data_IF_845837344047
#
_entry.id   IF_845837344047
#
_cell.length_a   1.000
_cell.length_b   1.000
_cell.length_c   1.000
_cell.angle_alpha   90.00
_cell.angle_beta   90.00
_cell.angle_gamma   90.00
#
_symmetry.space_group_name_H-M   'P 1'
#
loop_
_entity.id
_entity.type
_entity.pdbx_description
1 polymer ?
#
# COMPACT_ATOMS: atom_id res chain seq x y z
N UNK A 1 17.30 -25.68 -4.81
CA UNK A 1 16.99 -25.62 -6.38
C UNK A 1 16.54 -23.92 -5.65
N UNK A 2 16.64 -22.84 -6.28
CA UNK A 2 15.90 -21.46 -6.56
C UNK A 2 15.35 -21.74 -7.60
N UNK A 3 13.82 -22.08 -7.28
CA UNK A 3 12.61 -21.62 -8.68
C UNK A 3 12.77 -20.42 -9.15
N UNK A 4 13.14 -20.02 -10.35
CA UNK A 4 12.91 -19.27 -11.03
C UNK A 4 11.42 -18.49 -11.39
N UNK A 5 10.74 -18.33 -10.17
CA UNK A 5 9.76 -17.65 -10.33
C UNK A 5 9.40 -16.36 -11.71
N UNK A 6 8.96 -16.50 -12.63
CA UNK A 6 8.19 -15.56 -13.72
C UNK A 6 8.09 -14.73 -12.88
N UNK A 7 8.30 -13.09 -13.12
CA UNK A 7 7.63 -12.73 -12.75
C UNK A 7 6.73 -10.88 -13.84
N UNK A 8 5.68 -11.39 -13.87
CA UNK A 8 4.96 -10.04 -14.99
C UNK A 8 4.78 -9.16 -14.02
N UNK A 9 4.62 -8.25 -15.06
CA UNK A 9 4.31 -6.82 -14.75
C UNK A 9 3.35 -6.46 -14.96
N UNK A 10 2.66 -5.51 -13.89
CA UNK A 10 1.08 -5.13 -14.55
C UNK A 10 1.11 -3.68 -14.58
N UNK A 11 1.22 -3.11 -15.25
CA UNK A 11 1.10 -0.93 -14.82
C UNK A 11 -0.25 -0.68 -15.37
N UNK A 12 -0.97 -0.30 -14.07
CA UNK A 12 -2.57 -0.17 -13.78
C UNK A 12 -2.27 1.14 -14.48
N UNK A 13 -1.56 2.25 -14.81
CA UNK A 13 -2.16 3.33 -15.68
C UNK A 13 -2.45 2.83 -17.33
N UNK A 14 -1.26 1.66 -17.83
CA UNK A 14 -1.91 1.23 -19.12
C UNK A 14 -2.72 0.24 -19.21
N UNK A 15 -3.26 -0.61 -18.36
CA UNK A 15 -4.47 -1.33 -17.63
C UNK A 15 -5.82 -0.47 -17.83
N UNK A 16 -5.62 0.54 -17.26
CA UNK A 16 -6.65 1.90 -17.22
C UNK A 16 -6.74 2.31 -18.37
N UNK A 17 -5.85 2.43 -19.25
CA UNK A 17 -5.85 3.55 -20.77
C UNK A 17 -6.45 2.32 -21.54
N UNK A 18 -5.64 1.20 -21.61
CA UNK A 18 -6.41 0.21 -22.26
C UNK A 18 -7.79 -0.19 -22.77
N UNK A 19 -8.64 0.22 -21.11
CA UNK A 19 -9.47 -0.51 -20.93
C UNK A 19 -10.73 0.83 -21.38
N UNK A 20 -10.22 1.94 -21.70
CA UNK A 20 -10.97 3.21 -22.19
C UNK A 20 -11.65 2.89 -21.14
N UNK A 21 -11.34 3.48 -19.71
CA UNK A 21 -12.11 3.89 -18.89
C UNK A 21 -11.17 4.89 -18.48
N UNK A 22 -12.17 5.97 -17.68
CA UNK A 22 -11.16 7.22 -17.14
C UNK A 22 -10.58 6.80 -15.71
N UNK A 23 -8.99 6.69 -15.77
CA UNK A 23 -8.24 6.91 -14.52
C UNK A 23 -8.64 6.00 -13.63
N UNK A 24 -9.66 5.26 -13.77
CA UNK A 24 -9.98 4.33 -12.32
C UNK A 24 -10.43 3.20 -12.96
N UNK A 25 -9.99 2.24 -12.88
CA UNK A 25 -10.50 0.64 -12.93
C UNK A 25 -11.26 0.16 -11.80
N UNK A 26 -12.22 -0.19 -12.20
CA UNK A 26 -13.29 -1.01 -10.98
C UNK A 26 -13.98 -2.11 -11.55
N UNK A 27 -13.95 -3.60 -10.84
CA UNK A 27 -14.28 -4.92 -10.96
C UNK A 27 -14.81 -4.77 -10.17
N UNK A 28 -16.18 -6.10 -10.48
CA UNK A 28 -16.66 -6.49 -8.96
C UNK A 28 -16.99 -8.14 -8.96
N UNK A 29 -15.94 -8.32 -10.22
CA UNK A 29 -15.81 -9.76 -10.13
C UNK A 29 -14.54 -10.65 -11.20
N UNK A 30 -13.55 -10.67 -10.31
CA UNK A 30 -12.22 -10.39 -11.37
C UNK A 30 -12.23 -11.84 -11.58
N UNK A 31 -12.17 -12.69 -12.73
CA UNK A 31 -11.66 -14.11 -12.98
C UNK A 31 -10.48 -13.82 -13.03
N UNK A 32 -9.45 -14.46 -11.66
CA UNK A 32 -8.44 -14.94 -11.90
C UNK A 32 -8.14 -16.61 -11.76
N UNK A 33 -7.52 -16.76 -13.12
CA UNK A 33 -7.88 -17.93 -13.75
C UNK A 33 -6.06 -18.73 -13.04
N UNK A 34 -6.25 -20.12 -13.39
CA UNK A 34 -5.59 -21.24 -12.84
C UNK A 34 -4.44 -20.90 -13.64
N UNK A 35 -3.76 -20.45 -14.76
CA UNK A 35 -2.65 -20.01 -15.26
C UNK A 35 -1.73 -18.48 -14.54
N UNK A 36 -2.31 -18.54 -13.89
CA UNK A 36 -1.91 -17.19 -12.87
C UNK A 36 -1.26 -17.85 -12.32
N UNK A 37 -1.69 -19.05 -11.40
CA UNK A 37 -0.71 -19.63 -10.18
C UNK A 37 0.86 -19.73 -10.24
N UNK A 38 1.43 -19.76 -10.86
CA UNK A 38 3.02 -20.08 -11.45
C UNK A 38 3.82 -18.79 -11.58
N UNK A 39 3.13 -17.58 -11.79
CA UNK A 39 3.98 -16.34 -12.13
C UNK A 39 3.67 -15.11 -11.01
N UNK A 40 4.86 -14.60 -10.41
CA UNK A 40 4.67 -13.89 -9.63
C UNK A 40 4.16 -12.50 -10.39
N UNK A 41 3.23 -11.58 -9.82
CA UNK A 41 2.58 -10.25 -10.18
C UNK A 41 3.28 -9.39 -9.49
N UNK A 42 4.11 -8.10 -10.23
CA UNK A 42 4.26 -7.02 -9.81
C UNK A 42 3.26 -5.45 -10.38
N UNK A 43 3.01 -5.00 -9.04
CA UNK A 43 1.94 -3.81 -9.98
C UNK A 43 2.96 -2.52 -9.88
N UNK A 44 3.03 -1.87 -11.15
CA UNK A 44 3.54 -0.73 -11.16
C UNK A 44 2.75 0.33 -11.40
N UNK A 45 2.98 1.84 -11.24
CA UNK A 45 2.31 3.08 -11.70
C UNK A 45 0.53 3.00 -10.89
N UNK A 46 0.60 2.24 -10.32
CA UNK A 46 -0.99 2.53 -9.16
C UNK A 46 -1.12 1.46 -7.93
N UNK A 47 -2.23 1.81 -7.50
CA UNK A 47 -2.68 0.71 -5.81
C UNK A 47 -3.72 0.10 -6.36
N UNK A 48 -3.98 -1.29 -5.93
CA UNK A 48 -5.30 -2.53 -6.04
C UNK A 48 -5.32 -1.92 -4.72
N UNK A 49 -6.90 -1.68 -4.38
CA UNK A 49 -7.78 -2.12 -3.31
C UNK A 49 -9.03 -3.40 -3.30
N UNK A 50 -8.72 -4.38 -2.38
CA UNK A 50 -9.32 -5.32 -2.99
C UNK A 50 -10.14 -5.71 -1.44
N UNK A 51 -11.66 -5.72 -1.60
CA UNK A 51 -12.69 -6.38 -0.79
C UNK A 51 -12.76 -7.74 -0.66
N UNK A 52 -12.56 -8.87 0.07
CA UNK A 52 -12.75 -10.00 -0.15
C UNK A 52 -14.27 -10.15 0.74
N UNK A 53 -15.09 -10.66 -0.02
CA UNK A 53 -16.53 -11.15 0.53
C UNK A 53 -16.49 -12.73 0.90
N UNK A 54 -15.33 -13.55 0.46
CA UNK A 54 -15.48 -14.86 0.60
C UNK A 54 -14.70 -15.63 1.49
N UNK A 55 -14.79 -16.39 2.19
CA UNK A 55 -13.98 -17.08 3.14
C UNK A 55 -12.56 -17.62 2.72
N UNK A 56 -12.43 -17.97 1.78
CA UNK A 56 -11.25 -19.00 1.16
C UNK A 56 -10.37 -19.03 0.17
N UNK A 57 -8.78 -18.08 0.84
CA UNK A 57 -8.12 -17.69 -0.22
C UNK A 57 -7.07 -17.73 0.39
N UNK A 58 -5.67 -17.98 -0.31
CA UNK A 58 -4.35 -17.78 0.60
C UNK A 58 -3.27 -17.25 -0.61
N UNK A 59 -3.02 -15.72 -0.21
CA UNK A 59 -2.48 -14.61 -1.19
C UNK A 59 -1.08 -14.66 -0.62
N UNK A 60 0.45 -14.96 -1.18
CA UNK A 60 1.72 -14.06 -0.72
C UNK A 60 1.96 -12.76 -1.25
N UNK A 61 2.39 -12.18 -0.49
CA UNK A 61 2.48 -10.79 -0.84
C UNK A 61 4.04 -10.56 -0.19
N UNK A 62 4.94 -10.30 -1.05
CA UNK A 62 6.33 -9.88 -0.70
C UNK A 62 7.10 -11.00 -0.10
N UNK A 63 6.15 -12.64 -0.23
CA UNK A 63 6.91 -14.15 0.58
C UNK A 63 6.42 -14.09 2.00
N UNK A 64 5.47 -12.89 1.84
CA UNK A 64 4.83 -13.46 3.26
C UNK A 64 3.32 -13.95 2.88
N UNK A 65 3.20 -15.08 3.26
CA UNK A 65 1.44 -15.79 3.46
C UNK A 65 0.45 -15.11 4.47
N UNK A 66 -1.08 -14.91 3.79
CA UNK A 66 -1.96 -14.45 4.42
C UNK A 66 -3.19 -14.90 3.83
N UNK A 67 -3.63 -15.78 4.76
CA UNK A 67 -4.85 -16.15 4.99
C UNK A 67 -6.06 -15.05 4.33
N UNK A 68 -6.72 -15.03 2.90
CA UNK A 68 -7.60 -14.01 2.90
C UNK A 68 -9.26 -14.85 3.56
N UNK A 69 -10.08 -13.98 4.29
CA UNK A 69 -11.46 -14.26 4.69
C UNK A 69 -11.99 -13.19 4.32
N UNK A 70 -13.33 -13.34 4.89
CA UNK A 70 -14.47 -12.63 4.63
C UNK A 70 -14.16 -11.19 5.29
N UNK A 71 -14.63 -9.91 4.94
CA UNK A 71 -13.98 -8.96 5.27
C UNK A 71 -12.70 -8.38 5.51
N UNK A 72 -12.21 -8.84 4.72
CA UNK A 72 -10.50 -8.27 4.47
C UNK A 72 -10.67 -7.32 3.73
N UNK A 73 -9.68 -6.71 3.92
CA UNK A 73 -9.24 -5.73 2.80
C UNK A 73 -7.99 -5.59 2.51
N UNK A 74 -7.23 -5.94 1.18
CA UNK A 74 -6.54 -6.33 0.62
C UNK A 74 -6.00 -4.58 -0.31
N UNK A 75 -4.85 -3.93 0.35
CA UNK A 75 -4.03 -2.98 -0.48
C UNK A 75 -3.28 -2.70 -1.01
N UNK A 76 -2.93 -3.28 -1.99
CA UNK A 76 -1.43 -3.19 -2.76
C UNK A 76 -1.21 -1.94 -3.42
N UNK A 77 -0.17 -1.29 -2.69
CA UNK A 77 0.25 -0.42 -3.60
C UNK A 77 1.73 -0.84 -4.47
N UNK A 78 2.39 0.20 -5.63
CA UNK A 78 3.15 -0.32 -6.51
C UNK A 78 4.45 -1.09 -5.82
N UNK A 79 5.37 -1.95 -6.71
CA UNK A 79 6.03 -2.61 -5.95
C UNK A 79 6.24 -3.73 -5.30
N UNK A 80 4.90 -4.13 -4.92
CA UNK A 80 4.54 -5.42 -3.99
C UNK A 80 4.58 -6.27 -5.39
N UNK A 81 5.08 -7.58 -4.87
CA UNK A 81 5.31 -8.82 -5.75
C UNK A 81 4.09 -9.81 -4.94
N UNK A 82 2.85 -10.58 -5.85
CA UNK A 82 1.79 -11.35 -5.48
C UNK A 82 2.34 -12.12 -6.35
N UNK A 83 2.01 -13.48 -5.26
CA UNK A 83 1.74 -14.90 -5.43
C UNK A 83 0.28 -15.53 -4.87
N UNK A 84 -0.34 -15.49 -6.13
CA UNK A 84 -1.67 -16.93 -5.86
C UNK A 84 -1.16 -18.01 -4.90
N UNK A 85 -1.90 -18.74 -3.99
CA UNK A 85 -1.14 -19.83 -3.27
C UNK A 85 -2.74 -20.73 -4.02
N UNK A 86 -3.24 -20.32 -3.82
CA UNK A 86 -4.80 -21.45 -3.90
C UNK A 86 -5.68 -20.76 -4.59
N UNK A 87 -6.50 -21.46 -5.45
CA UNK A 87 -7.75 -20.49 -6.17
C UNK A 87 -8.22 -19.76 -5.44
N UNK A 88 -8.66 -18.14 -5.39
CA UNK A 88 -9.54 -17.53 -4.89
C UNK A 88 -10.35 -17.60 -5.95
N UNK A 89 -12.03 -18.28 -5.06
CA UNK A 89 -13.16 -18.27 -6.03
C UNK A 89 -13.61 -17.08 -6.47
N UNK A 90 -13.77 -16.98 -7.83
CA UNK A 90 -13.45 -15.10 -8.47
C UNK A 90 -14.67 -15.18 -8.53
N UNK A 91 -15.88 -15.22 -7.74
CA UNK A 91 -17.24 -13.88 -7.79
C UNK A 91 -17.20 -13.53 -6.58
N UNK A 92 -16.17 -13.19 -5.80
CA UNK A 92 -16.18 -13.18 -4.05
C UNK A 92 -14.83 -12.18 -4.00
N UNK A 93 -14.81 -10.78 -4.74
CA UNK A 93 -14.34 -9.68 -4.49
C UNK A 93 -14.93 -8.60 -5.10
N UNK A 94 -14.79 -7.48 -4.45
CA UNK A 94 -15.18 -6.64 -5.31
C UNK A 94 -13.24 -5.73 -4.70
N UNK A 95 -13.01 -5.12 -6.72
CA UNK A 95 -11.81 -4.92 -6.71
C UNK A 95 -11.83 -2.94 -7.39
N UNK A 96 -10.57 -2.62 -6.95
CA UNK A 96 -10.67 -1.08 -7.24
C UNK A 96 -9.22 -0.93 -7.66
N UNK A 97 -8.60 -0.77 -8.71
CA UNK A 97 -7.18 -0.19 -9.28
C UNK A 97 -7.16 1.35 -9.66
N UNK A 98 -6.70 1.63 -9.55
CA UNK A 98 -6.24 3.15 -9.51
C UNK A 98 -4.60 3.54 -10.05
N UNK A 99 -4.61 4.51 -10.93
CA UNK A 99 -3.24 4.89 -11.15
C UNK A 99 -2.37 6.47 -10.22
N UNK A 100 -1.47 6.04 -10.51
CA UNK A 100 -0.86 7.22 -9.51
C UNK A 100 -1.41 8.76 -9.97
N UNK A 101 -0.90 8.54 -11.12
CA UNK A 101 -1.54 9.90 -11.33
C UNK A 101 -3.28 10.38 -11.37
N UNK A 102 -3.98 9.14 -11.54
CA UNK A 102 -5.23 9.94 -10.40
C UNK A 102 -5.19 9.97 -9.17
N UNK A 103 -4.62 9.43 -8.48
CA UNK A 103 -4.64 10.09 -6.96
C UNK A 103 -4.09 10.88 -7.32
N UNK A 104 -3.10 11.49 -7.64
CA UNK A 104 -2.46 12.81 -7.63
C UNK A 104 -3.21 14.04 -8.02
N UNK A 105 -3.42 13.77 -9.25
CA UNK A 105 -4.99 14.62 -9.93
C UNK A 105 -6.42 14.60 -8.83
N UNK A 106 -6.39 14.40 -7.66
CA UNK A 106 -7.78 14.20 -6.83
C UNK A 106 -7.85 15.48 -6.44
N UNK A 107 -9.14 16.16 -6.39
CA UNK A 107 -9.38 17.68 -5.05
C UNK A 107 -9.11 17.26 -4.11
N UNK A 108 -9.15 16.69 -3.51
CA UNK A 108 -8.97 16.67 -1.93
C UNK A 108 -7.40 15.22 -2.21
N UNK A 109 -5.80 15.88 -1.29
CA UNK A 109 -5.08 15.19 -1.45
C UNK A 109 -5.38 13.87 -0.40
N UNK A 110 -5.09 12.44 -0.86
CA UNK A 110 -5.04 11.75 -0.15
C UNK A 110 -3.74 11.48 1.15
N UNK A 111 -4.24 11.07 1.87
CA UNK A 111 -3.28 10.85 3.15
C UNK A 111 -2.03 9.47 2.61
N UNK A 112 -1.22 10.02 2.61
CA UNK A 112 0.18 9.11 2.03
C UNK A 112 0.11 8.22 3.52
N UNK A 113 -0.28 8.37 4.24
CA UNK A 113 0.04 7.51 5.17
C UNK A 113 -0.62 6.05 5.14
N UNK A 114 -1.22 5.76 4.05
CA UNK A 114 -1.67 4.54 3.51
C UNK A 114 -1.54 3.79 2.86
N UNK A 115 -0.17 4.60 1.74
CA UNK A 115 0.83 3.73 1.37
C UNK A 115 1.54 2.84 2.45
N UNK A 116 1.74 3.63 3.23
CA UNK A 116 3.02 2.86 4.09
C UNK A 116 2.66 1.99 5.03
N UNK A 117 1.10 2.34 5.49
CA UNK A 117 0.20 1.50 6.53
C UNK A 117 0.19 -0.05 5.21
N UNK A 118 -0.42 0.26 4.44
CA UNK A 118 -0.41 -1.10 3.16
C UNK A 118 0.49 -1.80 2.80
N UNK A 119 2.16 -1.12 2.86
CA UNK A 119 3.30 -1.52 2.19
C UNK A 119 3.44 -2.43 3.42
N UNK A 120 3.19 -2.93 4.68
CA UNK A 120 3.58 -3.14 6.24
C UNK A 120 2.67 -4.21 6.23
N UNK A 121 1.36 -3.78 6.22
CA UNK A 121 0.19 -4.58 6.53
C UNK A 121 -0.66 -4.37 5.61
N UNK A 122 -0.20 -5.46 3.91
CA UNK A 122 -1.03 -5.47 3.26
C UNK A 122 -2.17 -5.94 3.29
N UNK A 123 -2.66 -6.77 4.45
CA UNK A 123 -4.22 -7.36 4.36
C UNK A 123 -4.49 -7.12 5.95
N UNK A 124 -5.82 -5.82 5.85
CA UNK A 124 -6.24 -6.04 6.91
C UNK A 124 -7.71 -6.23 7.27
N UNK A 125 -8.24 -7.06 8.43
CA UNK A 125 -9.43 -7.61 8.95
C UNK A 125 -10.21 -5.95 8.96
N UNK A 126 -11.48 -5.42 8.81
CA UNK A 126 -12.32 -4.49 9.09
C UNK A 126 -13.51 -5.24 9.77
N UNK A 127 -14.04 -4.14 10.95
CA UNK A 127 -14.96 -4.36 11.75
C UNK A 127 -16.62 -4.41 10.87
N UNK A 128 -17.07 -5.39 11.49
CA UNK A 128 -18.85 -5.89 10.69
C UNK A 128 -19.23 -4.91 10.35
N UNK A 129 -19.48 -3.76 11.39
CA UNK A 129 -20.15 -2.45 10.90
C UNK A 129 -19.66 -1.81 9.91
N UNK A 130 -18.23 -2.29 9.62
CA UNK A 130 -17.87 -0.79 8.12
C UNK A 130 -17.76 -1.92 7.33
N UNK A 131 -17.93 -3.38 7.09
CA UNK A 131 -18.11 -3.95 5.97
C UNK A 131 -19.19 -3.64 4.98
N UNK A 132 -20.54 -3.37 5.00
CA UNK A 132 -21.38 -3.16 4.39
C UNK A 132 -21.30 -1.48 3.95
N UNK A 133 -20.45 -0.29 4.69
CA UNK A 133 -20.10 0.81 4.34
C UNK A 133 -19.42 0.59 3.24
N UNK A 134 -17.80 -0.11 3.35
CA UNK A 134 -17.11 -0.05 2.31
C UNK A 134 -17.28 -0.71 1.22
N UNK A 135 -18.54 -1.48 1.20
CA UNK A 135 -19.10 -2.58 0.10
C UNK A 135 -19.99 -1.53 -0.53
N UNK A 136 -20.57 -0.74 0.23
CA UNK A 136 -21.28 0.30 -0.44
C UNK A 136 -20.60 1.46 -1.41
N UNK A 137 -19.74 2.10 -0.43
CA UNK A 137 -18.56 2.78 -1.95
C UNK A 137 -18.35 2.03 -3.01
N UNK A 138 -18.15 0.50 -3.16
CA UNK A 138 -17.75 -0.01 -4.74
C UNK A 138 -18.71 -0.09 -5.15
N UNK A 139 -19.66 -0.46 -4.74
CA UNK A 139 -21.09 -0.58 -5.56
C UNK A 139 -21.80 0.99 -6.28
N UNK A 140 -21.17 1.78 -5.58
CA UNK A 140 -21.33 3.53 -5.70
C UNK A 140 -20.64 3.73 -6.65
N UNK A 141 -19.29 3.67 -6.70
CA UNK A 141 -18.49 3.99 -7.81
C UNK A 141 -18.55 3.12 -8.99
N UNK A 142 -18.66 1.56 -8.69
CA UNK A 142 -18.91 0.91 -9.85
C UNK A 142 -20.71 1.26 -11.10
N UNK A 143 -22.03 1.68 -10.37
CA UNK A 143 -22.67 2.54 -10.75
C UNK A 143 -22.28 3.90 -11.16
N UNK A 144 -21.86 4.67 -10.68
CA UNK A 144 -21.66 5.66 -10.90
C UNK A 144 -20.42 5.61 -12.88
N UNK A 145 -19.70 4.66 -12.47
CA UNK A 145 -18.66 4.05 -13.65
C UNK A 145 -19.61 3.58 -14.96
N UNK A 146 -20.72 3.11 -15.11
CA UNK A 146 -21.75 3.18 -15.97
C UNK A 146 -22.42 4.14 -16.67
N UNK A 147 -22.28 5.40 -15.96
CA UNK A 147 -23.35 6.49 -16.51
C UNK A 147 -22.53 7.51 -17.26
N UNK A 148 -22.94 7.95 -17.67
CA UNK A 148 -22.54 9.33 -18.45
C UNK A 148 -22.73 10.58 -18.13
N UNK A 149 -22.58 11.02 -16.72
CA UNK A 149 -23.01 12.12 -16.26
C UNK A 149 -22.42 13.44 -16.29
N UNK A 150 -22.43 14.54 -16.22
CA UNK A 150 -21.86 16.01 -16.56
C UNK A 150 -20.34 15.64 -15.14
N UNK A 151 -21.31 15.35 -14.07
CA UNK A 151 -19.91 15.15 -12.84
C UNK A 151 -19.82 13.97 -12.57
N UNK A 152 -19.87 12.82 -13.19
CA UNK A 152 -19.47 11.46 -13.02
C UNK A 152 -17.74 11.20 -12.42
N UNK A 153 -16.98 12.03 -13.25
CA UNK A 153 -15.61 12.30 -12.21
C UNK A 153 -15.44 12.51 -11.05
N UNK A 154 -15.80 13.54 -10.79
CA UNK A 154 -16.07 14.57 -9.59
C UNK A 154 -16.74 13.73 -8.22
N UNK A 155 -17.83 12.77 -8.72
CA UNK A 155 -18.52 11.94 -8.17
C UNK A 155 -17.99 10.25 -7.63
N UNK A 156 -17.09 10.09 -8.68
CA UNK A 156 -16.06 8.67 -8.67
C UNK A 156 -15.02 9.36 -7.49
N UNK A 157 -14.99 10.02 -7.90
CA UNK A 157 -13.17 11.11 -6.83
C UNK A 157 -13.90 10.96 -5.55
N UNK A 158 -15.35 11.62 -5.38
CA UNK A 158 -15.47 12.04 -3.87
C UNK A 158 -15.60 10.49 -3.25
N UNK A 159 -16.52 9.82 -3.51
CA UNK A 159 -16.83 8.86 -2.64
C UNK A 159 -15.40 7.39 -2.60
N UNK A 160 -14.36 7.45 -3.93
CA UNK A 160 -12.90 7.12 -3.65
C UNK A 160 -12.33 7.97 -2.35
N UNK A 161 -12.59 9.17 -1.80
CA UNK A 161 -11.80 9.53 -1.09
C UNK A 161 -12.52 9.30 0.08
N UNK A 162 -13.51 8.92 0.28
CA UNK A 162 -14.62 8.21 0.99
C UNK A 162 -14.21 7.18 1.53
N UNK A 163 -14.06 6.41 0.66
CA UNK A 163 -13.89 4.77 0.78
C UNK A 163 -12.10 4.87 1.28
N UNK A 164 -11.35 5.26 0.73
CA UNK A 164 -9.48 5.48 1.11
C UNK A 164 -9.81 6.24 2.98
N UNK A 165 -10.12 6.90 3.19
CA UNK A 165 -10.75 7.56 4.83
C UNK A 165 -10.71 6.64 5.45
N UNK A 166 -12.12 5.75 5.10
CA UNK A 166 -12.31 4.66 6.37
C UNK A 166 -11.33 3.64 6.29
N UNK A 167 -10.57 3.12 5.04
CA UNK A 167 -9.63 2.36 5.75
C UNK A 167 -8.64 2.88 6.08
N UNK A 168 -8.17 3.65 5.65
CA UNK A 168 -6.98 4.68 6.64
C UNK A 168 -7.62 4.81 8.37
N UNK A 169 -8.64 4.71 9.10
CA UNK A 169 -9.53 4.94 10.27
C UNK A 169 -9.34 3.46 10.71
N UNK A 170 -9.84 2.02 9.64
CA UNK A 170 -8.78 0.85 10.31
C UNK A 170 -7.91 0.35 10.40
N UNK A 171 -7.11 1.07 9.65
CA UNK A 171 -5.40 0.99 9.82
C UNK A 171 -5.31 1.65 11.23
N UNK A 172 -5.69 2.76 11.46
CA UNK A 172 -5.57 3.79 12.52
C UNK A 172 -5.85 2.74 13.98
N UNK A 173 -6.80 2.86 13.76
CA UNK A 173 -7.24 1.44 15.16
C UNK A 173 -6.58 -0.01 15.27
N UNK A 174 -5.97 -0.09 14.35
CA UNK A 174 -5.18 -1.28 14.50
C UNK A 174 -3.82 -0.98 14.91
N UNK A 175 -3.38 0.02 14.90
CA UNK A 175 -2.06 0.92 15.11
C UNK A 175 -2.23 1.38 16.49
N UNK A 176 -2.87 2.03 16.70
CA UNK A 176 -2.84 2.59 18.25
C UNK A 176 -3.41 1.49 18.75
N UNK A 177 -4.57 0.61 19.05
CA UNK A 177 -4.69 -1.03 19.55
C UNK A 177 -3.74 -1.42 20.34
N UNK A 178 -2.67 -1.57 19.12
CA UNK A 178 -1.57 -2.30 19.17
C UNK A 178 -0.22 -1.87 20.28
N UNK A 179 -0.54 -0.64 20.34
CA UNK A 179 0.26 -0.17 21.60
C UNK A 179 -0.09 -0.44 23.20
N UNK A 180 -1.24 -0.72 23.32
CA UNK A 180 -1.90 -0.80 24.68
C UNK A 180 -2.12 -2.42 24.86
N UNK A 181 -2.31 -3.54 23.98
CA UNK A 181 -2.49 -4.92 24.51
C UNK A 181 -1.20 -5.80 23.73
N UNK A 182 -0.82 -6.44 24.96
CA UNK A 182 -0.45 -7.90 24.85
C UNK A 182 -0.65 -8.32 23.82
N UNK A 183 -1.70 -8.13 23.18
CA UNK A 183 -2.40 -8.99 21.87
C UNK A 183 -1.06 -9.79 20.70
N UNK A 184 -0.92 -10.66 20.83
CA UNK A 184 0.11 -12.09 20.45
C UNK A 184 0.55 -11.07 18.80
N UNK A 185 0.84 -10.35 18.58
CA UNK A 185 1.96 -9.83 17.36
C UNK A 185 3.26 -10.95 17.57
N UNK A 186 2.54 -12.15 17.21
CA UNK A 186 3.89 -13.32 17.04
C UNK A 186 4.62 -13.14 16.76
N UNK A 187 4.69 -12.03 15.54
CA UNK A 187 6.05 -11.60 14.79
C UNK A 187 6.74 -11.04 14.71
N UNK A 188 7.65 -10.71 14.81
CA UNK A 188 8.19 -9.32 14.97
C UNK A 188 8.84 -8.45 13.99
N UNK A 189 8.65 -8.80 13.31
CA UNK A 189 8.13 -8.26 11.41
C UNK A 189 7.20 -6.99 11.28
N UNK A 190 5.99 -7.83 12.33
CA UNK A 190 4.57 -7.23 12.20
C UNK A 190 5.23 -5.70 13.74
N UNK A 191 5.84 -6.20 14.38
CA UNK A 191 6.02 -5.29 15.51
C UNK A 191 6.59 -3.99 15.02
N UNK A 192 8.07 -4.37 14.20
CA UNK A 192 8.55 -3.50 13.62
C UNK A 192 7.85 -2.79 12.34
N UNK A 193 7.22 -3.01 11.46
CA UNK A 193 6.65 -2.14 10.41
C UNK A 193 5.30 -1.67 11.30
N UNK A 194 5.15 -1.73 12.19
CA UNK A 194 4.54 -0.91 12.91
C UNK A 194 4.99 0.54 13.71
N UNK A 195 5.87 0.26 14.18
CA UNK A 195 6.53 0.99 14.91
C UNK A 195 7.46 2.06 13.78
N UNK A 196 7.71 1.35 12.87
CA UNK A 196 8.26 2.35 11.28
C UNK A 196 7.45 2.92 10.47
N UNK A 197 6.09 2.60 10.77
CA UNK A 197 4.75 3.19 9.95
C UNK A 197 4.54 5.09 10.72
N UNK A 198 4.93 4.59 12.24
CA UNK A 198 4.40 5.81 12.94
C UNK A 198 5.61 6.70 13.29
N UNK A 199 7.01 5.97 13.05
CA UNK A 199 8.20 6.86 13.45
C UNK A 199 9.13 7.32 12.21
N UNK A 200 9.10 7.20 11.15
CA UNK A 200 10.02 7.02 10.10
C UNK A 200 10.63 8.31 9.73
N UNK A 201 9.08 8.94 9.83
CA UNK A 201 9.68 10.68 9.33
C UNK A 201 10.89 11.30 10.77
N UNK A 202 10.64 10.93 11.64
CA UNK A 202 11.12 11.43 12.78
C UNK A 202 12.47 10.44 13.06
N UNK A 203 12.79 9.10 12.82
CA UNK A 203 13.94 8.43 13.21
C UNK A 203 13.72 7.46 12.20
N UNK A 204 15.42 7.30 12.02
CA UNK A 204 15.79 6.95 10.62
C UNK A 204 16.95 5.46 11.06
N UNK A 205 17.05 5.64 12.72
CA UNK A 205 18.41 4.66 13.36
C UNK A 205 17.69 3.01 13.40
N UNK A 206 18.26 2.29 12.62
CA UNK A 206 18.22 0.73 13.47
C UNK A 206 18.08 1.04 14.99
N UNK A 207 19.01 1.57 15.68
CA UNK A 207 18.87 1.74 16.88
C UNK A 207 17.65 2.06 18.00
N UNK A 208 17.39 3.05 17.45
CA UNK A 208 15.43 3.91 17.87
C UNK A 208 14.70 2.75 17.64
N UNK A 209 14.67 1.82 16.88
CA UNK A 209 13.60 0.35 16.69
C UNK A 209 13.67 -0.51 17.48
N UNK A 210 15.28 -0.90 17.40
CA UNK A 210 15.56 -2.00 18.61
C UNK A 210 15.19 -1.73 19.97
N UNK A 211 15.88 -0.42 20.39
CA UNK A 211 15.49 -0.17 21.83
C UNK A 211 14.18 0.01 21.88
N UNK A 212 12.90 0.31 21.25
CA UNK A 212 11.46 0.32 21.10
C UNK A 212 11.04 -1.35 21.14
N UNK A 213 11.74 -1.93 20.94
CA UNK A 213 11.44 -3.21 20.73
C UNK A 213 12.07 -4.52 21.35
N UNK A 214 12.58 -3.88 22.99
CA UNK A 214 13.83 -4.32 23.69
C UNK A 214 14.82 -5.08 22.89
N UNK A 215 15.49 -5.16 21.80
CA UNK A 215 16.46 -5.82 21.39
C UNK A 215 18.22 -5.13 20.72
N UNK A 216 18.70 -6.09 20.44
CA UNK A 216 19.92 -5.47 19.79
C UNK A 216 19.76 -4.92 18.21
N UNK A 217 20.24 -3.92 17.95
CA UNK A 217 20.22 -3.67 16.24
C UNK A 217 20.77 -4.54 15.57
N UNK A 218 21.63 -5.66 15.78
CA UNK A 218 22.29 -6.95 15.28
C UNK A 218 21.22 -7.83 15.20
N UNK A 219 19.93 -8.00 15.86
CA UNK A 219 19.43 -9.20 16.37
C UNK A 219 18.09 -8.94 15.33
N UNK A 220 17.59 -7.08 15.83
CA UNK A 220 16.69 -6.97 14.94
C UNK A 220 16.71 -7.06 13.31
N UNK A 221 18.20 -6.05 12.89
CA UNK A 221 18.19 -6.28 11.35
C UNK A 221 18.48 -7.78 11.09
N UNK A 222 19.25 -8.77 11.45
CA UNK A 222 18.82 -9.92 10.97
C UNK A 222 17.32 -10.47 11.29
N UNK A 223 16.64 -10.43 11.81
CA UNK A 223 15.43 -11.19 12.01
C UNK A 223 14.60 -10.76 10.72
N UNK A 224 14.67 -9.52 10.87
CA UNK A 224 13.96 -8.50 9.32
C UNK A 224 14.62 -9.12 8.27
N UNK A 225 15.81 -8.99 8.32
CA UNK A 225 16.56 -9.59 7.02
C UNK A 225 15.80 -11.23 6.47
N UNK A 226 15.77 -12.16 7.24
CA UNK A 226 15.21 -13.18 7.71
C UNK A 226 13.94 -12.98 6.88
N UNK A 227 13.22 -12.55 7.74
CA UNK A 227 11.60 -12.71 7.16
C UNK A 227 11.30 -12.12 6.12
N UNK A 228 11.61 -10.96 5.92
CA UNK A 228 11.29 -10.28 4.52
C UNK A 228 12.23 -10.40 3.02
N UNK A 229 13.67 -10.70 3.76
CA UNK A 229 14.45 -11.13 2.34
C UNK A 229 14.98 -9.84 2.51
N UNK A 230 14.61 -8.49 3.09
CA UNK A 230 15.25 -7.52 2.80
C UNK A 230 16.01 -6.97 3.93
N UNK A 231 17.13 -5.77 3.57
CA UNK A 231 17.55 -5.35 5.00
C UNK A 231 16.47 -3.93 5.66
N UNK A 232 17.08 -4.07 6.68
CA UNK A 232 15.98 -3.06 7.54
C UNK A 232 16.06 -1.91 7.50
N UNK A 233 17.56 -1.56 6.60
CA UNK A 233 17.40 0.27 6.41
C UNK A 233 17.07 0.45 4.85
N UNK A 234 16.51 -0.82 4.00
CA UNK A 234 15.76 -0.26 2.96
C UNK A 234 14.19 -0.43 3.19
N UNK A 235 14.27 -0.60 3.82
CA UNK A 235 12.28 -0.56 4.57
C UNK A 235 12.21 1.17 5.16
N UNK A 236 13.41 1.54 5.96
CA UNK A 236 13.16 2.79 6.43
C UNK A 236 13.36 3.78 5.66
N UNK A 237 14.30 3.61 4.66
CA UNK A 237 14.69 4.75 3.58
C UNK A 237 13.47 4.32 2.56
N UNK A 238 12.61 3.61 2.40
CA UNK A 238 11.74 3.53 1.68
C UNK A 238 10.25 4.04 1.67
N UNK A 239 10.10 4.34 3.30
CA UNK A 239 9.40 4.67 3.88
C UNK A 239 9.29 6.68 3.37
N UNK A 240 10.48 6.68 3.88
CA UNK A 240 10.53 8.14 3.41
C UNK A 240 10.95 8.54 2.11
N UNK A 241 11.23 7.55 1.08
CA UNK A 241 10.90 7.90 0.02
C UNK A 241 9.11 8.05 -0.61
N UNK A 242 8.94 7.36 -0.13
CA UNK A 242 7.01 7.52 -0.68
C UNK A 242 6.63 8.48 -0.29
N UNK A 243 6.55 9.25 0.88
CA UNK A 243 6.39 10.58 1.10
C UNK A 243 6.97 11.49 0.42
N UNK A 244 8.67 11.66 -0.14
CA UNK A 244 9.07 12.66 -0.63
C UNK A 244 8.49 12.56 -1.85
N UNK A 245 8.54 10.91 -2.46
CA UNK A 245 7.73 11.41 -4.23
C UNK A 245 6.31 11.61 -4.17
N UNK A 246 5.62 11.66 -2.65
CA UNK A 246 4.31 12.07 -2.96
C UNK A 246 4.65 13.36 -2.92
N UNK A 247 4.73 13.92 -1.96
CA UNK A 247 4.75 15.58 -1.82
C UNK A 247 5.86 16.42 -3.31
N UNK A 248 6.44 15.67 -3.31
CA UNK A 248 7.10 16.61 -4.97
C UNK A 248 5.99 15.92 -5.84
N UNK A 249 5.08 15.44 -6.13
CA UNK A 249 4.06 15.06 -6.99
C UNK A 249 2.77 16.30 -6.67
N UNK A 250 2.26 16.07 -5.56
CA UNK A 250 0.73 16.60 -4.83
C UNK A 250 0.88 17.84 -4.80
N UNK A 251 2.13 18.91 -4.32
CA UNK A 251 2.05 20.00 -3.78
C UNK A 251 3.01 20.82 -4.68
N UNK A 252 2.62 22.10 -3.97
CA UNK A 252 3.78 22.96 -4.88
C UNK A 252 5.02 23.43 -3.66
N UNK A 253 5.37 22.43 -2.84
CA UNK A 253 6.17 22.52 -1.80
C UNK A 253 7.52 22.50 -2.46
N UNK A 254 8.40 23.18 -1.85
CA UNK A 254 9.78 23.75 -2.81
C UNK A 254 10.90 22.59 -1.67
N UNK A 255 11.49 22.25 -2.37
CA UNK A 255 12.79 20.84 -1.77
C UNK A 255 13.32 21.23 -0.82
N UNK A 256 13.49 22.38 -0.38
CA UNK A 256 13.47 23.32 0.95
C UNK A 256 12.53 22.56 2.34
N UNK A 257 11.65 23.04 1.82
CA UNK A 257 10.10 22.86 2.52
C UNK A 257 9.88 21.21 2.96
N UNK A 258 9.80 20.26 1.80
CA UNK A 258 9.87 18.96 1.50
C UNK A 258 10.71 18.45 3.02
N UNK A 259 12.03 18.66 2.64
CA UNK A 259 13.50 18.56 3.16
C UNK A 259 12.82 18.69 5.09
N UNK A 260 12.27 19.76 4.72
CA UNK A 260 12.20 20.39 6.60
C UNK A 260 10.63 19.13 6.73
N UNK A 261 9.72 19.19 6.08
CA UNK A 261 8.41 17.95 6.43
C UNK A 261 9.28 16.90 7.03
N UNK A 262 10.02 16.32 6.10
CA UNK A 262 10.90 14.75 6.19
C UNK A 262 11.79 15.14 7.48
N UNK A 263 12.16 15.90 7.92
CA UNK A 263 13.29 16.22 9.18
C UNK A 263 14.49 15.90 8.63
N UNK A 264 14.82 16.19 7.26
CA UNK A 264 16.08 16.60 6.88
C UNK A 264 17.24 17.40 7.59
N UNK A 265 18.49 17.21 7.73
CA UNK A 265 19.09 18.03 8.26
C UNK A 265 19.47 19.86 7.43
N UNK A 266 19.45 18.92 6.17
CA UNK A 266 19.72 20.33 5.14
C UNK A 266 18.89 19.70 4.08
N UNK A 267 18.78 20.63 2.97
CA UNK A 267 17.68 20.28 1.65
C UNK A 267 18.91 19.76 0.66
N UNK A 268 20.26 19.91 0.78
CA UNK A 268 21.44 19.31 0.61
C UNK A 268 21.40 17.66 0.87
N UNK A 269 21.13 17.34 2.28
CA UNK A 269 20.83 16.08 2.47
C UNK A 269 19.88 15.37 2.12
N UNK A 270 18.62 16.02 1.74
CA UNK A 270 17.46 15.27 1.36
C UNK A 270 17.76 15.15 -0.18
N UNK A 271 18.40 15.93 -1.14
CA UNK A 271 18.47 15.98 -2.78
C UNK A 271 19.52 14.68 -2.75
N UNK A 272 20.43 14.45 -1.90
CA UNK A 272 22.00 13.53 -1.92
C UNK A 272 21.09 12.18 -1.62
N UNK A 273 20.18 11.76 -0.47
CA UNK A 273 19.41 11.24 -0.42
C UNK A 273 18.08 10.76 -1.34
N UNK A 274 17.89 11.04 -1.81
CA UNK A 274 16.85 11.06 -2.52
C UNK A 274 17.45 10.59 -4.22
N UNK A 275 18.40 11.37 -4.72
CA UNK A 275 19.16 10.48 -6.01
C UNK A 275 19.94 8.83 -5.35
N UNK A 276 20.42 9.06 -4.52
CA UNK A 276 21.03 7.77 -4.34
C UNK A 276 20.07 7.27 -4.69
N UNK A 277 19.06 7.05 -3.65
CA UNK A 277 17.81 5.61 -3.75
C UNK A 277 17.10 5.93 -5.32
N UNK A 278 16.73 7.08 -6.19
CA UNK A 278 16.05 6.98 -6.96
C UNK A 278 16.70 6.81 -8.46
N UNK A 279 18.26 7.11 -8.22
CA UNK A 279 18.93 7.57 -9.22
C UNK A 279 18.64 9.09 -9.92
N UNK A 280 17.62 9.81 -9.62
CA UNK A 280 16.97 11.21 -10.11
C UNK A 280 17.47 12.25 -8.87
N UNK A 281 17.29 13.38 -9.10
CA UNK A 281 16.92 14.71 -8.55
C UNK A 281 15.82 14.78 -8.28
N UNK A 282 15.07 15.64 -6.83
CA UNK A 282 13.71 15.99 -6.72
C UNK A 282 13.02 16.75 -7.46
N UNK A 283 13.71 17.09 -8.85
CA UNK A 283 13.46 18.39 -9.41
C UNK A 283 12.82 17.77 -10.73
N UNK A 284 13.39 16.47 -10.88
CA UNK A 284 13.24 15.46 -12.37
C UNK A 284 12.43 14.61 -11.91
N UNK A 285 11.68 14.73 -10.79
CA UNK A 285 10.34 13.91 -10.96
C UNK A 285 8.99 14.38 -11.01
#
# INVERSE_FOLDING_TARGET
MKENIRIREIDISKMIKDSGIDDLFIDINIPITEKDNSEGIIIRNGIIIVLCKAEKGVIKIDGKEYKLSSKNVVVLPENHVINYISPILLNEHNMIAVSIDYILNMPSPIDTSIFNYSRYMSVIKIADDKFDDIQSYYNFIHKESLENGKYRKEIIQSIFYALVLEILAEYEKIFDSSYNSDIKANDLSDRFFRLLATHYKNNRSVQFYADKLNLTPKYLSTAIKRTTGRPILNWIHEAILIDAKMLLRTTNLTVQQISEQLNFSSPSAFVQFFKKHTGKTPRNI
#
